data_IF_953555926735
#
_entry.id   IF_953555926735
#
_cell.length_a   1.000
_cell.length_b   1.000
_cell.length_c   1.000
_cell.angle_alpha   90.00
_cell.angle_beta   90.00
_cell.angle_gamma   90.00
#
_symmetry.space_group_name_H-M   'P 1'
#
loop_
_entity.id
_entity.type
_entity.pdbx_description
1 polymer ?
#
# COMPACT_ATOMS: atom_id res chain seq x y z
N UNK A 1 28.37 -7.30 -4.73
CA UNK A 1 28.12 -8.25 -3.78
C UNK A 1 29.85 -8.35 -3.41
N UNK A 2 30.69 -8.58 -3.95
CA UNK A 2 31.89 -8.70 -3.98
C UNK A 2 32.56 -7.62 -3.32
N UNK A 3 32.01 -6.26 -3.43
CA UNK A 3 32.42 -5.57 -2.51
C UNK A 3 32.17 -5.43 -0.93
N UNK A 4 31.46 -6.38 -0.44
CA UNK A 4 30.45 -6.42 0.37
C UNK A 4 31.01 -7.23 1.66
N UNK A 5 31.21 -7.04 2.86
CA UNK A 5 31.32 -7.65 3.80
C UNK A 5 30.51 -9.08 4.07
N UNK A 6 31.20 -9.97 4.69
CA UNK A 6 30.59 -11.26 4.95
C UNK A 6 29.14 -10.85 5.93
N UNK A 7 29.52 -10.26 6.37
CA UNK A 7 28.16 -9.59 7.61
C UNK A 7 27.21 -9.04 6.74
N UNK A 8 27.56 -8.14 6.24
CA UNK A 8 26.07 -7.44 5.21
C UNK A 8 26.07 -8.11 4.35
N UNK A 9 26.56 -8.85 3.48
CA UNK A 9 25.71 -9.87 2.42
C UNK A 9 24.81 -11.27 3.21
N UNK A 10 25.14 -11.79 4.86
CA UNK A 10 24.27 -12.49 5.30
C UNK A 10 23.27 -11.52 5.89
N UNK A 11 23.21 -10.26 6.04
CA UNK A 11 22.45 -9.32 6.45
C UNK A 11 21.33 -8.83 5.36
N UNK A 12 21.60 -9.04 4.11
CA UNK A 12 20.97 -8.47 3.09
C UNK A 12 20.07 -10.02 2.88
N UNK A 13 20.56 -10.93 2.92
CA UNK A 13 19.69 -12.16 2.47
C UNK A 13 18.59 -12.92 3.70
N UNK A 14 19.28 -12.27 4.81
CA UNK A 14 18.27 -12.25 6.20
C UNK A 14 16.89 -11.35 6.40
N UNK A 15 17.49 -10.32 5.62
CA UNK A 15 16.47 -8.85 5.43
C UNK A 15 15.42 -9.40 4.48
N UNK A 16 15.70 -10.13 3.30
CA UNK A 16 15.23 -10.76 2.07
C UNK A 16 13.96 -11.36 2.96
N UNK A 17 14.84 -13.06 3.69
CA UNK A 17 13.97 -13.99 4.27
C UNK A 17 12.92 -13.50 4.96
N UNK A 18 13.12 -12.07 6.19
CA UNK A 18 12.38 -11.39 7.00
C UNK A 18 11.09 -11.21 6.12
N UNK A 19 11.13 -10.44 4.87
CA UNK A 19 10.45 -9.83 4.34
C UNK A 19 9.53 -10.65 3.46
N UNK A 20 10.03 -12.35 2.86
CA UNK A 20 8.86 -13.12 2.74
C UNK A 20 8.42 -13.57 3.62
N UNK A 21 9.09 -13.72 4.61
CA UNK A 21 8.14 -14.50 6.01
C UNK A 21 6.85 -13.72 6.38
N UNK A 22 7.39 -12.30 6.41
CA UNK A 22 6.35 -11.48 6.72
C UNK A 22 4.51 -11.41 5.40
N UNK A 23 5.32 -11.30 4.22
CA UNK A 23 4.21 -11.56 3.24
C UNK A 23 3.50 -12.78 3.20
N UNK A 24 4.19 -14.06 3.43
CA UNK A 24 3.50 -15.25 3.69
C UNK A 24 2.20 -14.61 5.18
N UNK A 25 3.04 -14.37 6.27
CA UNK A 25 2.48 -14.49 7.33
C UNK A 25 1.02 -13.46 7.15
N UNK A 26 1.12 -12.66 6.01
CA UNK A 26 -0.06 -12.21 5.84
C UNK A 26 -1.37 -12.59 4.73
N UNK A 27 -0.35 -13.34 4.04
CA UNK A 27 -1.47 -14.91 3.18
C UNK A 27 -1.94 -15.81 3.95
N UNK A 28 -0.84 -15.66 5.64
CA UNK A 28 -1.92 -16.46 5.98
C UNK A 28 -3.02 -16.41 7.12
N UNK A 29 -3.11 -14.88 7.80
CA UNK A 29 -3.61 -14.08 8.22
C UNK A 29 -4.86 -13.42 7.22
N UNK A 30 -4.58 -13.21 5.98
CA UNK A 30 -5.62 -13.48 5.41
C UNK A 30 -6.59 -14.65 4.96
N UNK A 31 -6.40 -15.60 4.98
CA UNK A 31 -6.40 -17.27 4.96
C UNK A 31 -7.54 -17.42 6.24
N UNK A 32 -7.06 -17.04 7.35
CA UNK A 32 -7.87 -17.30 8.62
C UNK A 32 -8.79 -16.31 8.69
N UNK A 33 -8.77 -14.94 8.18
CA UNK A 33 -9.66 -13.95 8.27
C UNK A 33 -10.96 -14.29 7.20
N UNK A 34 -10.65 -14.98 6.34
CA UNK A 34 -11.62 -15.42 5.15
C UNK A 34 -12.80 -16.19 5.27
N UNK A 35 -12.05 -17.24 6.10
CA UNK A 35 -12.88 -18.45 6.76
C UNK A 35 -13.80 -18.18 7.59
N UNK A 36 -13.49 -16.76 9.08
CA UNK A 36 -14.46 -16.64 10.10
C UNK A 36 -16.40 -15.98 9.17
N UNK A 37 -16.82 -16.70 9.91
CA UNK A 37 -18.68 -16.02 9.48
C UNK A 37 -18.79 -15.24 9.52
N UNK A 38 -19.48 -14.68 8.29
CA UNK A 38 -19.95 -13.28 7.97
C UNK A 38 -21.38 -12.91 8.33
N UNK A 39 -22.12 -13.66 8.94
CA UNK A 39 -23.17 -13.20 10.09
C UNK A 39 -24.13 -13.54 9.28
N UNK A 40 -25.31 -12.91 9.45
CA UNK A 40 -26.76 -13.26 9.05
C UNK A 40 -27.05 -12.37 7.93
N UNK A 41 -27.70 -12.80 7.15
CA UNK A 41 -28.15 -12.42 5.35
C UNK A 41 -28.34 -10.76 5.30
N UNK A 42 -28.99 -10.17 6.58
CA UNK A 42 -28.73 -8.57 6.08
C UNK A 42 -27.35 -8.01 6.62
N UNK A 43 -26.70 -9.06 6.85
CA UNK A 43 -25.39 -8.13 7.17
C UNK A 43 -24.56 -8.54 6.00
N UNK A 44 -24.74 -9.07 5.07
CA UNK A 44 -23.51 -9.93 4.17
C UNK A 44 -24.82 -8.76 3.12
N UNK A 45 -25.99 -8.67 2.79
CA UNK A 45 -26.55 -7.35 1.87
C UNK A 45 -26.16 -5.88 2.30
N UNK A 46 -26.31 -5.55 3.40
CA UNK A 46 -25.33 -4.65 3.69
C UNK A 46 -24.12 -4.19 3.07
N UNK A 47 -23.07 -5.59 3.71
CA UNK A 47 -21.56 -5.41 3.31
C UNK A 47 -21.39 -5.39 1.78
N UNK A 48 -22.40 -6.16 1.19
CA UNK A 48 -22.48 -5.89 -0.23
C UNK A 48 -22.41 -4.66 -0.81
N UNK A 49 -22.97 -3.95 -0.45
CA UNK A 49 -23.47 -2.51 -1.27
C UNK A 49 -22.10 -1.48 -0.67
N UNK A 50 -21.35 -1.87 0.78
CA UNK A 50 -20.04 -0.97 0.88
C UNK A 50 -18.84 -1.58 0.34
N UNK A 51 -18.95 -2.98 -0.10
CA UNK A 51 -18.24 -3.45 -0.75
C UNK A 51 -18.13 -3.29 -2.56
N UNK A 52 -19.28 -2.88 -2.85
CA UNK A 52 -19.78 -2.48 -4.03
C UNK A 52 -18.61 -0.93 -4.35
N UNK A 53 -19.38 0.14 -3.38
CA UNK A 53 -19.03 1.37 -3.28
C UNK A 53 -17.44 1.26 -2.61
N UNK A 54 -16.64 0.63 -1.91
CA UNK A 54 -15.36 0.65 -1.89
C UNK A 54 -14.58 0.23 -2.99
N UNK A 55 -15.27 -0.92 -4.05
CA UNK A 55 -14.56 -1.41 -5.37
C UNK A 55 -14.42 -0.62 -6.08
N UNK A 56 -16.04 0.47 -5.99
CA UNK A 56 -15.76 1.42 -7.19
C UNK A 56 -14.84 2.77 -7.04
N UNK A 57 -15.33 3.36 -5.94
CA UNK A 57 -13.82 4.12 -5.55
C UNK A 57 -12.60 3.44 -5.44
N UNK A 58 -12.18 2.57 -5.49
CA UNK A 58 -10.63 1.86 -5.78
C UNK A 58 -10.25 1.91 -7.30
N UNK A 59 -11.22 1.50 -8.07
CA UNK A 59 -10.89 1.49 -9.40
C UNK A 59 -11.32 2.66 -10.08
N UNK A 60 -11.73 3.98 -9.63
CA UNK A 60 -11.95 4.89 -10.30
C UNK A 60 -10.75 5.57 -9.51
N UNK A 61 -10.02 5.59 -8.37
CA UNK A 61 -8.53 6.14 -8.01
C UNK A 61 -7.51 5.96 -8.92
N UNK A 62 -7.56 4.03 -9.09
CA UNK A 62 -6.48 3.63 -9.95
C UNK A 62 -6.30 4.27 -11.06
N UNK A 63 -7.57 4.37 -12.18
CA UNK A 63 -7.56 4.91 -13.45
C UNK A 63 -7.35 6.76 -12.93
N UNK A 64 -7.46 7.26 -12.17
CA UNK A 64 -7.32 8.46 -12.18
C UNK A 64 -5.15 8.64 -11.38
N UNK A 65 -5.08 8.02 -11.04
CA UNK A 65 -3.45 8.25 -10.84
C UNK A 65 -2.28 7.52 -11.64
N UNK A 66 -3.19 6.38 -12.32
CA UNK A 66 -2.42 5.93 -13.76
C UNK A 66 -1.66 6.78 -14.85
N UNK A 67 -2.23 8.61 -15.00
CA UNK A 67 -1.79 9.02 -15.77
C UNK A 67 -0.29 9.76 -15.01
N UNK A 68 -0.24 10.27 -13.67
CA UNK A 68 0.77 10.69 -12.88
C UNK A 68 1.79 9.62 -12.62
N UNK A 69 1.49 8.51 -12.20
CA UNK A 69 2.53 7.19 -12.18
C UNK A 69 3.43 7.39 -14.13
N UNK A 70 2.55 7.64 -15.07
CA UNK A 70 3.59 7.18 -16.32
C UNK A 70 4.56 8.82 -16.27
N UNK A 71 3.55 10.34 -15.90
CA UNK A 71 4.60 11.59 -16.27
C UNK A 71 5.82 11.29 -15.44
N UNK A 72 5.32 11.25 -14.19
CA UNK A 72 6.48 10.71 -13.02
C UNK A 72 7.84 9.98 -13.25
N UNK A 73 7.54 8.60 -13.52
CA UNK A 73 8.51 8.01 -14.55
C UNK A 73 8.95 8.57 -15.12
N UNK A 74 8.44 9.38 -16.37
CA UNK A 74 9.62 9.86 -17.82
C UNK A 74 10.57 11.10 -16.77
N UNK A 75 9.92 11.75 -15.51
CA UNK A 75 10.58 13.07 -14.94
C UNK A 75 11.38 12.24 -14.20
N UNK A 76 11.23 11.49 -13.50
CA UNK A 76 12.40 10.44 -12.44
C UNK A 76 13.37 10.00 -13.21
N UNK A 77 13.39 9.57 -14.70
CA UNK A 77 14.20 9.15 -15.68
C UNK A 77 15.20 10.14 -15.88
N UNK A 78 14.50 11.56 -15.89
CA UNK A 78 15.50 12.84 -16.49
C UNK A 78 15.86 13.34 -15.71
N UNK A 79 15.63 12.84 -14.22
CA UNK A 79 15.94 13.78 -12.95
C UNK A 79 17.44 13.64 -12.99
N UNK A 80 18.27 12.34 -13.55
CA UNK A 80 19.36 12.15 -13.00
C UNK A 80 20.30 13.17 -14.16
N UNK A 81 19.90 13.96 -15.34
CA UNK A 81 20.39 15.07 -15.82
C UNK A 81 20.32 16.09 -14.95
N UNK A 82 20.01 16.41 -13.90
CA UNK A 82 19.50 17.73 -12.99
C UNK A 82 20.69 17.36 -11.89
N UNK A 83 20.22 15.97 -11.49
CA UNK A 83 20.76 15.61 -9.89
C UNK A 83 21.90 14.74 -11.03
N UNK A 84 23.31 14.27 -10.78
CA UNK A 84 23.88 13.34 -11.45
C UNK A 84 23.72 12.47 -10.40
N UNK A 85 24.79 11.22 -11.08
CA UNK A 85 24.63 10.28 -10.33
C UNK A 85 25.59 10.12 -9.36
N UNK A 86 25.80 9.62 -7.79
CA UNK A 86 26.58 9.73 -7.00
C UNK A 86 27.76 8.77 -7.12
N UNK A 87 28.88 9.32 -6.79
CA UNK A 87 30.44 8.79 -6.97
C UNK A 87 30.68 7.49 -6.85
N UNK A 88 30.14 6.78 -6.32
CA UNK A 88 29.44 5.20 -5.45
C UNK A 88 28.94 4.42 -6.88
N UNK A 89 28.15 5.28 -7.41
CA UNK A 89 27.32 4.86 -9.02
C UNK A 89 28.35 4.93 -9.87
N UNK A 90 28.91 5.82 -10.09
CA UNK A 90 30.25 6.23 -10.98
C UNK A 90 31.22 4.95 -10.75
N UNK A 91 31.38 4.72 -9.41
CA UNK A 91 32.80 3.41 -9.32
C UNK A 91 31.83 2.18 -9.72
N UNK A 92 30.96 1.93 -9.27
CA UNK A 92 30.31 0.59 -9.39
C UNK A 92 30.11 0.07 -11.16
N UNK A 93 29.81 1.44 -11.93
CA UNK A 93 30.19 1.24 -13.59
C UNK A 93 31.40 2.18 -13.87
N UNK A 94 32.66 1.78 -13.14
CA UNK A 94 33.84 1.89 -14.12
C UNK A 94 34.57 2.05 -15.27
N UNK A 95 33.73 0.79 -16.37
CA UNK A 95 33.87 0.48 -17.63
C UNK A 95 32.88 1.44 -18.70
N UNK A 96 32.29 2.04 -17.93
CA UNK A 96 31.12 2.91 -18.71
C UNK A 96 31.60 4.25 -18.74
N UNK A 97 30.67 5.08 -19.81
CA UNK A 97 31.18 6.39 -19.90
C UNK A 97 30.43 7.32 -19.15
N UNK A 98 30.44 8.62 -18.46
CA UNK A 98 30.05 9.31 -17.40
C UNK A 98 28.45 9.50 -18.23
N UNK A 99 27.77 9.55 -19.46
CA UNK A 99 26.50 9.19 -20.14
C UNK A 99 25.96 7.88 -19.90
N UNK A 100 26.79 6.56 -20.44
CA UNK A 100 26.19 5.54 -19.98
C UNK A 100 25.54 4.81 -18.29
N UNK A 101 26.62 5.26 -17.64
CA UNK A 101 26.02 5.26 -16.08
C UNK A 101 24.64 6.68 -15.82
N UNK A 102 24.42 7.54 -16.45
CA UNK A 102 23.44 8.48 -16.13
C UNK A 102 22.45 8.03 -16.60
N UNK A 103 22.24 7.25 -18.14
CA UNK A 103 21.41 6.31 -18.54
C UNK A 103 21.35 5.15 -17.49
N UNK A 104 21.99 4.68 -17.14
CA UNK A 104 21.80 3.15 -15.97
C UNK A 104 20.82 3.83 -15.19
N UNK A 105 21.37 4.65 -14.20
CA UNK A 105 21.25 5.16 -13.20
C UNK A 105 19.53 5.64 -13.73
N UNK A 106 19.36 6.37 -14.75
CA UNK A 106 17.99 6.89 -14.65
C UNK A 106 16.88 5.56 -15.11
N UNK A 107 17.43 4.67 -15.89
CA UNK A 107 16.08 3.51 -15.84
C UNK A 107 16.39 2.95 -14.57
N UNK A 108 17.17 2.40 -13.75
CA UNK A 108 16.90 2.11 -12.37
C UNK A 108 16.19 3.09 -11.60
N UNK A 109 16.40 4.54 -11.60
CA UNK A 109 14.95 5.13 -10.88
C UNK A 109 14.07 4.87 -10.95
N UNK A 110 13.82 5.39 -12.53
CA UNK A 110 12.56 4.89 -13.31
C UNK A 110 11.91 3.33 -12.69
N UNK A 111 12.37 2.29 -13.21
CA UNK A 111 12.26 1.16 -12.82
C UNK A 111 11.86 1.18 -11.33
N UNK A 112 12.57 1.51 -10.31
CA UNK A 112 12.03 1.73 -9.00
C UNK A 112 11.53 2.15 -8.43
N UNK A 113 11.25 3.72 -9.11
CA UNK A 113 9.60 4.16 -8.83
C UNK A 113 8.44 3.08 -9.62
N UNK A 114 8.49 2.75 -10.52
CA UNK A 114 6.96 1.91 -11.24
C UNK A 114 7.10 0.83 -9.86
N UNK A 115 8.43 0.45 -9.76
CA UNK A 115 8.06 -1.43 -8.64
C UNK A 115 7.26 -0.42 -7.19
N UNK A 116 7.57 0.73 -6.44
CA UNK A 116 7.82 0.91 -5.15
C UNK A 116 5.98 1.53 -5.53
N UNK A 117 5.64 1.90 -6.63
CA UNK A 117 4.01 2.93 -6.82
C UNK A 117 3.50 1.52 -6.85
N UNK A 118 3.80 0.26 -7.69
CA UNK A 118 2.85 -0.80 -7.90
C UNK A 118 3.00 -1.36 -6.53
N UNK A 119 3.88 -1.58 -5.44
CA UNK A 119 3.88 -1.91 -4.44
C UNK A 119 2.88 -1.27 -3.49
N UNK A 120 2.98 0.28 -3.50
CA UNK A 120 1.90 1.24 -2.78
C UNK A 120 0.55 0.69 -2.95
N UNK A 121 0.41 0.73 -4.86
CA UNK A 121 -0.91 0.28 -5.20
C UNK A 121 -1.58 -1.37 -4.24
N UNK A 122 -0.49 -1.94 -4.42
CA UNK A 122 -0.78 -3.29 -4.41
C UNK A 122 -1.32 -3.57 -2.88
N UNK A 123 -0.54 -3.07 -2.28
CA UNK A 123 -0.76 -2.58 -0.48
C UNK A 123 -2.54 -1.99 -0.42
N UNK A 124 -2.33 -0.82 -0.83
CA UNK A 124 -3.59 0.18 -0.66
C UNK A 124 -4.97 -1.14 -1.00
N UNK A 125 -4.67 -1.78 -2.50
CA UNK A 125 -5.77 -2.11 -3.05
C UNK A 125 -6.62 -3.86 -2.13
N UNK A 126 -5.38 -4.22 -1.92
CA UNK A 126 -5.30 -5.47 -0.62
C UNK A 126 -5.83 -5.47 0.32
N UNK A 127 -5.53 -4.03 1.31
CA UNK A 127 -5.47 -3.48 2.58
C UNK A 127 -6.99 -3.15 2.18
N UNK A 128 -7.48 -2.24 1.70
CA UNK A 128 -9.04 -1.93 1.38
C UNK A 128 -9.95 -2.77 1.58
N UNK A 129 -9.93 -3.77 0.41
CA UNK A 129 -10.89 -5.43 0.21
C UNK A 129 -10.50 -5.91 1.57
N UNK A 130 -9.44 -6.34 2.15
CA UNK A 130 -9.00 -6.97 3.34
C UNK A 130 -10.09 -6.11 4.70
N UNK A 131 -9.93 -5.28 4.55
CA UNK A 131 -10.23 -4.19 5.73
C UNK A 131 -12.29 -4.29 5.69
N UNK A 132 -13.28 -4.40 3.89
CA UNK A 132 -13.97 -4.47 3.83
C UNK A 132 -14.48 -6.28 4.16
N UNK A 133 -13.59 -7.31 4.15
CA UNK A 133 -13.98 -8.53 3.89
C UNK A 133 -13.85 -8.84 5.43
N UNK A 134 -12.79 -7.86 6.69
CA UNK A 134 -13.11 -7.74 7.46
C UNK A 134 -14.06 -7.56 8.84
N UNK A 135 -14.89 -5.86 7.95
CA UNK A 135 -15.73 -5.35 8.70
C UNK A 135 -17.05 -6.38 9.44
N UNK A 136 -17.54 -6.73 8.30
CA UNK A 136 -18.80 -7.68 8.57
C UNK A 136 -18.57 -8.89 9.78
N UNK A 137 -16.96 -9.31 9.63
CA UNK A 137 -16.46 -10.69 10.13
C UNK A 137 -16.36 -9.94 11.84
N UNK A 138 -15.61 -8.77 11.87
CA UNK A 138 -16.06 -8.56 13.46
C UNK A 138 -17.53 -8.22 13.68
N UNK A 139 -18.23 -7.29 13.09
CA UNK A 139 -19.38 -7.75 13.19
C UNK A 139 -20.60 -8.48 13.73
N UNK A 140 -19.88 -10.10 12.81
CA UNK A 140 -21.13 -11.07 13.41
C UNK A 140 -19.84 -11.49 14.42
N UNK A 141 -18.81 -11.45 14.62
CA UNK A 141 -18.40 -11.99 15.71
C UNK A 141 -18.45 -11.03 17.11
N UNK A 142 -18.81 -9.74 17.25
CA UNK A 142 -19.56 -9.11 17.83
C UNK A 142 -20.39 -9.04 18.84
N UNK A 143 -21.60 -10.57 17.95
CA UNK A 143 -22.76 -10.58 18.57
C UNK A 143 -22.24 -11.86 19.74
N UNK A 144 -21.24 -12.69 19.54
CA UNK A 144 -21.01 -13.32 20.85
C UNK A 144 -19.95 -12.78 21.53
N UNK A 145 -18.94 -12.20 21.29
CA UNK A 145 -17.98 -12.29 21.97
C UNK A 145 -16.53 -11.21 21.41
N UNK A 146 -16.73 -10.05 22.32
CA UNK A 146 -16.35 -9.07 22.15
C UNK A 146 -14.24 -8.98 21.83
N UNK A 147 -13.95 -10.35 21.99
CA UNK A 147 -12.57 -11.11 22.18
C UNK A 147 -11.88 -11.19 21.05
N UNK A 148 -13.18 -11.96 20.47
CA UNK A 148 -13.26 -12.66 19.24
C UNK A 148 -13.46 -11.30 18.13
N UNK A 149 -14.18 -10.86 18.12
CA UNK A 149 -14.28 -9.48 17.32
C UNK A 149 -13.24 -8.36 17.61
N UNK A 150 -12.73 -8.31 18.34
CA UNK A 150 -11.03 -7.62 18.55
C UNK A 150 -9.95 -8.10 17.47
N UNK A 151 -9.78 -9.96 18.05
CA UNK A 151 -8.85 -10.37 17.47
C UNK A 151 -9.44 -10.42 16.00
N UNK A 152 -10.34 -10.24 15.41
CA UNK A 152 -10.47 -10.62 13.74
C UNK A 152 -10.05 -9.15 13.11
N UNK A 153 -10.62 -7.94 14.28
CA UNK A 153 -10.27 -6.40 13.63
C UNK A 153 -8.93 -6.59 13.72
N UNK A 154 -7.81 -6.45 14.83
CA UNK A 154 -6.74 -6.27 14.75
C UNK A 154 -6.07 -7.53 13.35
N UNK A 155 -5.98 -8.73 13.40
CA UNK A 155 -5.45 -9.24 12.26
C UNK A 155 -5.97 -8.81 11.40
N UNK A 156 -6.81 -8.18 10.53
CA UNK A 156 -7.20 -7.88 9.48
C UNK A 156 -6.27 -6.49 9.24
N UNK A 157 -6.26 -6.08 10.44
CA UNK A 157 -5.50 -4.15 9.47
C UNK A 157 -4.32 -5.29 10.08
N UNK A 158 -3.31 -6.29 10.39
CA UNK A 158 -1.86 -6.61 10.84
C UNK A 158 -1.55 -7.20 9.21
N UNK A 159 -2.16 -7.73 8.37
CA UNK A 159 -2.48 -7.64 6.64
C UNK A 159 -1.57 -7.09 5.96
N UNK A 160 -2.58 -4.68 6.44
CA UNK A 160 -1.71 -4.19 5.48
C UNK A 160 -0.63 -4.21 5.74
N UNK A 161 -0.44 -3.81 7.21
CA UNK A 161 0.85 -3.76 8.20
C UNK A 161 1.76 -4.95 7.33
N UNK A 162 2.11 -5.95 7.16
CA UNK A 162 2.81 -6.81 6.62
C UNK A 162 2.85 -7.07 5.27
N UNK A 163 1.96 -6.48 5.01
CA UNK A 163 2.33 -6.14 3.61
C UNK A 163 2.91 -4.87 2.69
N UNK A 164 2.80 -4.37 3.99
CA UNK A 164 3.75 -2.59 3.49
C UNK A 164 5.16 -3.14 4.02
N UNK A 165 5.28 -3.24 5.24
CA UNK A 165 6.55 -3.80 5.46
C UNK A 165 7.37 -4.80 4.50
N UNK A 166 6.92 -5.69 4.26
CA UNK A 166 6.95 -6.98 3.21
C UNK A 166 7.32 -6.58 2.24
N UNK A 167 6.53 -5.51 1.19
CA UNK A 167 6.88 -5.34 0.16
C UNK A 167 7.76 -4.65 0.47
N UNK A 168 8.01 -3.53 1.28
CA UNK A 168 9.37 -2.37 1.33
C UNK A 168 10.52 -2.88 1.45
N UNK A 169 10.52 -3.72 2.10
CA UNK A 169 11.54 -4.69 2.63
C UNK A 169 12.13 -5.14 1.63
N UNK A 170 11.71 -5.95 0.89
CA UNK A 170 11.56 -6.89 -0.04
C UNK A 170 12.32 -6.30 -1.70
N UNK A 171 11.22 -4.87 -1.88
CA UNK A 171 11.80 -4.06 -3.51
C UNK A 171 12.98 -3.62 -2.73
N UNK A 172 13.63 -3.34 -1.60
CA UNK A 172 14.41 -2.00 -1.31
C UNK A 172 15.57 -3.06 -1.49
N UNK A 173 15.74 -4.71 -0.69
CA UNK A 173 16.75 -5.20 -0.75
C UNK A 173 16.83 -6.05 -2.11
N UNK A 174 15.68 -5.82 -3.30
CA UNK A 174 15.94 -6.23 -4.36
C UNK A 174 16.62 -5.29 -4.68
N UNK A 175 16.60 -3.98 -5.33
CA UNK A 175 17.27 -2.65 -5.57
C UNK A 175 18.44 -3.00 -4.69
N UNK A 176 18.78 -3.47 -3.41
CA UNK A 176 20.16 -3.12 -3.12
C UNK A 176 21.03 -4.55 -3.97
N UNK A 177 20.50 -5.45 -3.65
CA UNK A 177 21.02 -7.25 -4.60
C UNK A 177 21.73 -6.49 -5.73
N UNK A 178 20.75 -5.65 -6.38
CA UNK A 178 21.30 -5.37 -8.10
C UNK A 178 22.82 -4.39 -8.01
N UNK A 179 22.18 -3.30 -7.32
CA UNK A 179 23.51 -1.57 -7.09
C UNK A 179 24.04 -1.81 -5.92
N UNK A 180 24.17 -2.49 -4.92
CA UNK A 180 24.97 -2.32 -3.83
C UNK A 180 25.24 -0.93 -2.82
N UNK A 181 26.43 -0.83 -3.39
CA UNK A 181 26.85 0.85 -2.83
C UNK A 181 25.75 1.97 -3.53
N UNK A 182 25.38 1.77 -4.74
CA UNK A 182 24.56 2.49 -5.90
C UNK A 182 23.70 2.39 -5.78
N UNK A 183 22.94 1.84 -5.22
CA UNK A 183 21.28 1.30 -4.79
C UNK A 183 20.59 3.08 -4.27
N UNK A 184 21.18 3.84 -3.08
CA UNK A 184 20.81 4.95 -2.60
C UNK A 184 19.96 5.81 -3.96
N UNK A 185 20.79 5.71 -5.26
CA UNK A 185 20.62 6.56 -6.38
C UNK A 185 19.15 5.89 -6.87
N UNK A 186 18.94 4.69 -6.97
CA UNK A 186 17.50 3.67 -7.38
C UNK A 186 16.69 3.99 -6.60
N UNK A 187 16.76 3.85 -5.29
CA UNK A 187 16.08 3.72 -4.25
C UNK A 187 15.07 5.02 -3.76
N UNK A 188 15.50 6.35 -3.88
CA UNK A 188 15.16 7.81 -4.20
C UNK A 188 13.73 7.41 -5.24
N UNK A 189 13.93 6.98 -6.58
CA UNK A 189 12.68 6.25 -7.15
C UNK A 189 12.01 5.75 -6.53
N UNK A 190 12.14 4.60 -5.82
CA UNK A 190 11.38 3.53 -5.12
C UNK A 190 10.39 4.11 -3.85
N UNK A 191 11.55 5.12 -3.08
CA UNK A 191 10.66 5.90 -2.28
C UNK A 191 9.80 6.66 -2.36
N UNK A 192 9.88 7.59 -3.42
CA UNK A 192 8.97 8.38 -4.05
C UNK A 192 7.99 8.28 -4.86
N UNK A 193 7.98 6.32 -5.53
CA UNK A 193 7.22 5.94 -5.93
C UNK A 193 5.85 5.29 -5.01
N UNK A 194 6.62 4.91 -3.85
CA UNK A 194 5.66 4.18 -2.65
C UNK A 194 4.87 5.60 -1.63
N UNK A 195 5.22 6.95 -1.67
CA UNK A 195 5.06 7.96 -0.73
C UNK A 195 4.03 9.23 -1.56
N UNK A 196 4.23 9.13 -3.03
CA UNK A 196 3.36 9.91 -3.88
C UNK A 196 1.86 8.61 -4.06
N UNK A 197 2.18 7.72 -3.97
CA UNK A 197 0.36 7.07 -4.17
C UNK A 197 -0.19 6.94 -2.71
N UNK A 198 0.60 6.61 -1.88
CA UNK A 198 0.32 6.68 -0.56
C UNK A 198 -0.60 7.95 -0.38
N UNK A 199 -0.02 9.78 -0.60
CA UNK A 199 -0.54 10.65 -0.46
C UNK A 199 -1.68 10.75 -1.11
N UNK A 200 -2.19 10.72 -2.48
CA UNK A 200 -3.36 10.33 -2.99
C UNK A 200 -4.11 9.32 -2.21
N UNK A 201 -3.99 8.40 -2.43
CA UNK A 201 -5.10 7.72 -1.34
C UNK A 201 -5.56 7.98 -0.10
N UNK A 202 -4.65 8.81 0.64
CA UNK A 202 -4.68 9.33 1.98
C UNK A 202 -5.62 10.44 1.90
N UNK A 203 -5.41 11.65 0.70
CA UNK A 203 -6.26 12.85 0.49
C UNK A 203 -7.20 12.36 -0.03
N UNK A 204 -7.07 11.90 -0.82
CA UNK A 204 -8.36 11.10 -2.13
C UNK A 204 -9.49 10.52 -1.15
N UNK A 205 -9.04 9.55 -0.35
CA UNK A 205 -9.62 8.55 0.58
C UNK A 205 -10.46 9.71 1.90
N UNK A 206 -9.22 10.26 2.15
CA UNK A 206 -9.89 11.51 3.21
C UNK A 206 -10.83 12.52 2.97
N UNK A 207 -10.79 13.14 1.76
CA UNK A 207 -11.85 14.39 1.22
C UNK A 207 -13.34 13.17 1.34
N UNK A 208 -12.92 11.63 0.73
CA UNK A 208 -14.09 11.06 0.36
C UNK A 208 -15.00 11.07 1.87
N UNK A 209 -14.00 10.19 2.58
CA UNK A 209 -15.28 10.11 3.95
C UNK A 209 -15.14 10.98 5.04
N UNK A 210 -14.74 12.17 5.19
CA UNK A 210 -15.27 12.84 5.33
C UNK A 210 -16.26 13.86 4.94
N UNK A 211 -16.41 14.09 3.68
CA UNK A 211 -17.60 14.06 3.26
C UNK A 211 -19.31 13.73 3.81
N UNK A 212 -18.51 12.32 3.66
CA UNK A 212 -19.70 11.81 3.99
C UNK A 212 -19.99 11.68 5.51
N UNK A 213 -19.21 10.94 6.46
CA UNK A 213 -19.32 11.62 7.74
C UNK A 213 -19.72 12.81 8.65
N UNK A 214 -19.13 14.01 7.68
CA UNK A 214 -19.98 15.37 8.43
C UNK A 214 -21.15 15.68 7.77
N UNK A 215 -21.56 14.84 6.48
CA UNK A 215 -22.89 15.19 5.91
C UNK A 215 -24.03 13.89 6.97
N UNK A 216 -23.49 12.68 6.87
CA UNK A 216 -24.28 12.06 7.48
C UNK A 216 -24.62 12.25 9.16
N UNK A 217 -23.83 12.84 9.54
CA UNK A 217 -23.59 13.28 11.26
C UNK A 217 -24.67 14.22 11.40
N UNK A 218 -24.28 15.30 10.48
CA UNK A 218 -24.91 16.52 10.85
C UNK A 218 -26.35 16.90 10.48
N UNK A 219 -26.94 15.94 9.42
CA UNK A 219 -28.14 16.13 9.29
C UNK A 219 -29.36 15.03 10.04
N UNK A 220 -28.09 13.96 10.05
CA UNK A 220 -28.95 12.61 10.72
C UNK A 220 -29.20 12.83 12.40
N UNK A 221 -28.02 13.26 13.15
CA UNK A 221 -28.08 13.21 14.62
C UNK A 221 -28.50 14.52 14.89
N UNK A 222 -27.91 15.80 14.11
CA UNK A 222 -28.86 17.34 15.32
C UNK A 222 -29.47 17.72 14.15
N UNK A 223 -29.81 17.62 13.11
CA UNK A 223 -31.45 18.08 12.25
C UNK A 223 -32.42 16.92 12.57
N UNK A 224 -32.11 15.90 11.94
CA UNK A 224 -33.16 14.65 12.37
C UNK A 224 -33.63 14.10 13.55
N UNK A 225 -32.42 14.26 14.56
CA UNK A 225 -32.27 13.13 16.09
C UNK A 225 -32.89 12.00 15.69
N UNK A 226 -31.71 11.35 14.63
CA UNK A 226 -32.03 10.04 14.38
C UNK A 226 -30.10 9.51 14.93
N UNK A 227 -30.55 8.20 15.52
CA UNK A 227 -29.01 7.45 15.56
C UNK A 227 -27.94 7.32 14.53
N UNK A 228 -26.60 7.18 15.08
CA UNK A 228 -25.56 7.42 14.44
C UNK A 228 -25.25 5.86 13.73
N UNK A 229 -25.34 6.17 11.68
CA UNK A 229 -25.65 4.79 10.85
C UNK A 229 -26.94 4.48 10.97
N UNK A 230 -27.74 5.33 11.28
CA UNK A 230 -28.95 5.17 11.05
C UNK A 230 -29.11 4.71 9.79
N UNK A 231 -30.15 3.55 9.14
CA UNK A 231 -30.03 2.90 7.44
C UNK A 231 -31.06 3.77 7.05
N UNK A 232 -31.55 4.60 7.70
CA UNK A 232 -32.58 5.83 6.81
C UNK A 232 -31.56 6.45 6.45
N UNK A 233 -30.63 7.13 6.96
CA UNK A 233 -30.12 8.18 6.34
C UNK A 233 -28.89 7.82 5.43
N UNK A 234 -29.58 8.66 3.93
CA UNK A 234 -28.67 8.23 2.70
C UNK A 234 -27.23 8.27 2.44
N UNK A 235 -26.71 9.14 3.41
CA UNK A 235 -25.06 9.15 3.74
C UNK A 235 -24.45 8.11 4.04
N UNK A 236 -24.94 7.17 5.01
CA UNK A 236 -24.43 5.78 5.41
C UNK A 236 -23.72 5.01 4.94
N UNK A 237 -23.84 4.78 3.54
CA UNK A 237 -23.13 3.66 3.19
C UNK A 237 -21.95 4.64 2.66
N UNK A 238 -21.99 6.08 2.86
CA UNK A 238 -20.80 6.43 1.63
C UNK A 238 -20.25 6.52 2.99
N UNK A 239 -19.97 6.86 4.04
CA UNK A 239 -19.34 6.91 5.53
C UNK A 239 -18.37 5.29 5.89
#
# INVERSE_FOLDING_TARGET
MSELTSYEQIAIWAVLGISLLGLAYAFLLRSQILREDKGTAKMQEIWGWIKDGANAYLSRQLRSILPFIVVLTIALFFSVYIVPPSAEAMAHYSGATPDQVKLYIGLWRAFAFVMGATFSLTVGQIGMRMAVEGNVRTAAAARTSFSDALRIAYRSGTITGMLTDGLGLFGGTIIFIFLGPAAPDALLGFGFGGTLLALFMRVGGGIYTKAADVGADLVGKVEQGLEEDDPRNAAVIAD
#
